data_IF_409817741799
#
_entry.id   IF_409817741799
#
_cell.length_a   1.000
_cell.length_b   1.000
_cell.length_c   1.000
_cell.angle_alpha   90.00
_cell.angle_beta   90.00
_cell.angle_gamma   90.00
#
_symmetry.space_group_name_H-M   'P 1'
#
loop_
_entity.id
_entity.type
_entity.pdbx_description
1 polymer ?
#
# COMPACT_ATOMS: atom_id res chain seq x y z
N UNK A 1 0.83 8.37 -9.06
CA UNK A 1 0.80 8.49 -7.54
C UNK A 1 2.44 8.69 -6.80
N UNK A 2 1.75 9.47 -5.84
CA UNK A 2 3.62 9.82 -4.88
C UNK A 2 4.01 8.52 -4.70
N UNK A 3 4.91 8.21 -4.85
CA UNK A 3 5.98 6.63 -4.39
C UNK A 3 5.90 6.06 -3.37
N UNK A 4 5.97 6.81 -2.25
CA UNK A 4 5.96 6.41 -0.46
C UNK A 4 4.34 6.24 -0.43
N UNK A 5 3.33 6.54 -1.41
CA UNK A 5 1.83 6.15 -1.38
C UNK A 5 1.55 4.81 -1.92
N UNK A 6 2.45 4.62 -2.94
CA UNK A 6 2.27 3.20 -3.70
C UNK A 6 2.04 2.11 -2.79
N UNK A 7 3.34 1.94 -2.05
CA UNK A 7 3.74 0.88 -1.43
C UNK A 7 2.58 0.57 -0.44
N UNK A 8 2.29 2.00 0.39
CA UNK A 8 1.19 2.00 1.51
C UNK A 8 -0.12 1.34 0.61
N UNK A 9 -0.56 2.37 -0.51
CA UNK A 9 -1.64 1.39 -1.24
C UNK A 9 -1.89 0.32 -1.60
N UNK A 10 -0.61 -0.65 -2.15
CA UNK A 10 -0.63 -1.77 -2.34
C UNK A 10 -0.49 -3.06 -1.24
N UNK A 11 -0.54 -2.24 -0.09
CA UNK A 11 -0.27 -2.94 1.65
C UNK A 11 -1.86 -3.19 1.28
N UNK A 12 -2.50 -2.05 1.86
CA UNK A 12 -3.96 -1.77 2.36
C UNK A 12 -4.79 -2.87 0.90
N UNK A 13 -4.60 -2.94 -0.44
CA UNK A 13 -5.30 -3.69 -1.20
C UNK A 13 -4.83 -5.61 -0.58
N UNK A 14 -3.69 -5.47 -0.27
CA UNK A 14 -3.88 -7.16 0.33
C UNK A 14 -4.35 -7.14 1.82
N UNK A 15 -4.59 -6.37 2.39
CA UNK A 15 -4.70 -6.28 3.54
C UNK A 15 -6.33 -6.32 3.55
N UNK A 16 -7.42 -5.87 2.52
CA UNK A 16 -8.76 -5.95 2.25
C UNK A 16 -9.25 -6.75 0.89
N UNK A 17 -7.86 -7.73 0.35
CA UNK A 17 -8.79 -8.87 -0.28
C UNK A 17 -8.44 -10.26 0.02
N UNK A 18 -9.36 -10.95 -0.72
CA UNK A 18 -9.32 -12.65 0.31
C UNK A 18 -7.79 -13.28 -0.17
N UNK A 19 -6.91 -13.06 -0.91
CA UNK A 19 -5.97 -13.56 -1.18
C UNK A 19 -5.24 -13.09 -1.95
N UNK A 20 -3.65 -13.09 -1.25
CA UNK A 20 -2.58 -12.51 -1.92
C UNK A 20 -2.58 -12.15 -3.54
N UNK A 21 -2.82 -13.18 -4.17
CA UNK A 21 -3.26 -13.68 -5.87
C UNK A 21 -4.23 -12.49 -6.33
N UNK A 22 -5.34 -12.29 -5.79
CA UNK A 22 -5.84 -11.07 -5.88
C UNK A 22 -5.70 -9.74 -5.55
N UNK A 23 -4.88 -9.96 -4.56
CA UNK A 23 -4.55 -8.14 -4.21
C UNK A 23 -3.48 -7.90 -5.62
N UNK A 24 -2.86 -8.92 -5.75
CA UNK A 24 -1.68 -8.70 -7.11
C UNK A 24 -2.56 -8.06 -8.48
N UNK A 25 -3.10 -9.07 -8.45
CA UNK A 25 -4.25 -8.93 -10.17
C UNK A 25 -4.79 -7.53 -9.67
N UNK A 26 -5.70 -6.69 -8.82
CA UNK A 26 -5.83 -5.88 -8.39
C UNK A 26 -5.01 -4.70 -8.49
N UNK A 27 -3.91 -5.11 -7.60
CA UNK A 27 -2.61 -3.67 -7.89
C UNK A 27 -1.84 -3.78 -9.18
N UNK A 28 -1.93 -4.40 -9.81
CA UNK A 28 -1.50 -4.59 -11.03
C UNK A 28 -2.41 -3.72 -12.05
N UNK A 29 -3.49 -4.25 -11.84
CA UNK A 29 -4.99 -3.25 -12.72
C UNK A 29 -4.84 -2.26 -12.73
N UNK A 30 -5.20 -1.74 -11.70
CA UNK A 30 -5.51 -0.56 -10.80
C UNK A 30 -4.19 0.81 -11.77
N UNK A 31 -2.67 -0.10 -11.16
CA UNK A 31 -1.78 0.66 -11.51
C UNK A 31 -1.40 0.78 -13.13
N UNK A 32 -1.55 -0.33 -13.89
CA UNK A 32 -1.59 -0.17 -15.27
C UNK A 32 -2.71 0.76 -16.02
N UNK A 33 -3.49 0.33 -15.29
CA UNK A 33 -4.84 1.53 -16.00
C UNK A 33 -4.68 3.25 -15.32
N UNK A 34 -4.46 3.34 -14.25
CA UNK A 34 -4.62 4.77 -14.37
C UNK A 34 -2.88 5.42 -13.83
N UNK A 35 -2.04 4.94 -13.71
CA UNK A 35 -0.70 5.29 -13.75
C UNK A 35 -0.01 5.57 -15.07
N UNK A 36 0.60 6.91 -15.12
CA UNK A 36 1.10 7.42 -16.51
C UNK A 36 2.53 6.75 -16.64
N UNK A 37 3.04 6.50 -15.41
CA UNK A 37 4.32 5.28 -15.32
C UNK A 37 3.61 4.04 -15.08
N UNK A 38 3.10 3.26 -15.65
CA UNK A 38 2.23 1.89 -15.25
C UNK A 38 2.76 1.08 -16.68
N UNK A 39 2.80 -0.13 -16.65
CA UNK A 39 2.67 -0.95 -17.27
C UNK A 39 4.65 -1.04 -17.58
N UNK A 40 5.08 -0.70 -16.50
CA UNK A 40 6.77 -0.80 -16.07
C UNK A 40 7.09 -1.88 -15.17
N UNK A 41 8.27 -2.34 -15.61
CA UNK A 41 9.06 -3.67 -14.53
C UNK A 41 8.94 -3.01 -13.16
N UNK A 42 9.33 -1.80 -13.27
CA UNK A 42 9.45 -1.09 -11.80
C UNK A 42 7.56 -1.13 -10.93
N UNK A 43 6.97 -0.97 -11.51
CA UNK A 43 5.33 -0.90 -11.04
C UNK A 43 5.08 -2.44 -11.19
N UNK A 44 5.57 -3.45 -11.84
CA UNK A 44 5.22 -4.97 -11.33
C UNK A 44 5.98 -5.39 -10.47
N UNK A 45 7.74 -4.97 -10.24
CA UNK A 45 7.98 -5.50 -9.28
C UNK A 45 7.82 -5.02 -8.01
N UNK A 46 7.28 -3.89 -7.44
CA UNK A 46 6.68 -2.93 -6.67
C UNK A 46 5.72 -3.76 -5.83
N UNK A 47 4.73 -4.05 -6.77
CA UNK A 47 3.07 -4.72 -5.92
C UNK A 47 3.89 -6.50 -5.51
N UNK A 48 4.46 -6.75 -6.88
CA UNK A 48 5.15 -8.35 -5.78
C UNK A 48 5.69 -8.08 -4.43
N UNK A 49 6.84 -7.16 -4.60
CA UNK A 49 7.64 -7.05 -3.66
C UNK A 49 6.84 -7.20 -1.99
N UNK A 50 5.60 -6.32 -2.14
CA UNK A 50 5.01 -6.54 -0.82
C UNK A 50 3.94 -7.72 -0.67
N UNK A 51 3.51 -8.24 -1.76
CA UNK A 51 3.03 -9.79 -1.59
C UNK A 51 4.05 -11.15 -1.11
N UNK A 52 5.45 -10.63 -1.65
CA UNK A 52 6.27 -11.71 -1.51
C UNK A 52 6.63 -11.09 0.34
N UNK A 53 6.96 -10.23 0.31
CA UNK A 53 7.32 -9.96 1.91
C UNK A 53 6.04 -10.73 2.99
N UNK A 54 4.82 -10.29 2.28
CA UNK A 54 4.01 -11.00 3.59
C UNK A 54 4.00 -12.34 3.31
N UNK A 55 4.07 -13.38 2.23
CA UNK A 55 4.48 -14.31 2.15
C UNK A 55 5.94 -14.88 2.96
N UNK A 56 6.59 -14.08 3.18
CA UNK A 56 8.12 -14.31 3.93
C UNK A 56 7.42 -14.39 5.39
N UNK A 57 6.82 -13.45 6.03
CA UNK A 57 6.66 -13.24 7.15
C UNK A 57 5.72 -13.88 7.79
N UNK A 58 4.45 -14.96 6.83
CA UNK A 58 3.84 -16.09 7.02
C UNK A 58 4.86 -17.03 7.80
N UNK A 59 6.15 -17.31 6.84
CA UNK A 59 6.86 -18.71 6.42
C UNK A 59 7.22 -18.32 7.70
N UNK A 60 7.93 -17.21 8.22
CA UNK A 60 8.31 -17.28 9.35
C UNK A 60 7.48 -17.12 11.07
N UNK A 61 6.09 -17.10 10.90
CA UNK A 61 5.73 -16.64 12.11
C UNK A 61 5.37 -15.92 12.39
N UNK A 62 5.78 -14.12 11.93
CA UNK A 62 6.10 -13.51 12.02
C UNK A 62 4.70 -12.38 11.33
N UNK A 63 3.75 -13.24 11.10
CA UNK A 63 2.59 -12.23 10.05
C UNK A 63 1.93 -10.80 10.83
N UNK A 64 2.03 -10.80 12.18
CA UNK A 64 1.48 -9.93 13.03
C UNK A 64 2.09 -8.47 12.84
N UNK A 65 3.93 -8.68 12.67
CA UNK A 65 4.94 -7.76 12.32
C UNK A 65 4.53 -7.08 11.41
N UNK A 66 4.36 -8.21 9.97
CA UNK A 66 4.12 -7.26 8.81
C UNK A 66 2.95 -6.22 8.74
N UNK A 67 1.70 -6.47 9.89
CA UNK A 67 0.59 -5.41 10.00
C UNK A 67 0.92 -4.24 10.40
N UNK A 68 1.83 -4.26 11.42
CA UNK A 68 2.58 -3.29 12.59
C UNK A 68 3.62 -2.35 12.11
N UNK A 69 4.03 -2.86 10.88
CA UNK A 69 5.14 -2.17 10.38
C UNK A 69 5.09 -0.67 9.78
N UNK A 70 5.64 0.26 11.07
CA UNK A 70 5.27 1.46 10.39
C UNK A 70 4.90 2.39 9.21
N UNK A 71 5.93 2.17 8.92
CA UNK A 71 6.20 2.33 7.09
C UNK A 71 4.96 2.21 6.57
N UNK A 72 3.97 1.56 6.66
CA UNK A 72 2.94 1.00 6.26
C UNK A 72 1.35 0.90 6.93
N UNK A 73 1.88 1.71 8.23
CA UNK A 73 0.69 2.00 8.63
C UNK A 73 0.09 3.37 8.60
N UNK A 74 -1.02 3.82 9.32
CA UNK A 74 -1.59 5.49 9.05
C UNK A 74 -0.96 6.58 9.96
N UNK A 75 -0.56 5.66 11.31
CA UNK A 75 0.08 6.23 12.22
C UNK A 75 1.17 6.66 11.95
N UNK A 76 2.27 5.80 11.19
CA UNK A 76 3.80 5.98 10.53
C UNK A 76 4.08 6.80 9.40
N UNK A 77 2.45 6.78 8.48
CA UNK A 77 2.17 7.93 7.79
C UNK A 77 2.42 9.31 7.94
N UNK A 78 1.65 9.17 9.07
CA UNK A 78 1.59 11.03 9.96
C UNK A 78 2.94 11.21 10.16
N UNK A 79 3.84 10.48 10.71
CA UNK A 79 5.22 10.86 10.51
C UNK A 79 6.27 11.58 9.75
N UNK A 80 5.55 11.10 8.31
CA UNK A 80 6.33 11.58 7.05
C UNK A 80 6.02 12.37 6.55
N UNK A 81 4.49 12.93 6.32
CA UNK A 81 4.07 14.20 5.82
C UNK A 81 2.64 14.35 6.84
N UNK A 82 2.29 15.79 6.07
CA UNK A 82 0.63 15.80 6.68
C UNK A 82 -0.66 15.41 6.04
N UNK A 83 -0.98 14.49 6.44
CA UNK A 83 -1.74 13.19 5.70
C UNK A 83 -3.19 13.83 5.91
N UNK A 84 -3.62 15.13 7.01
CA UNK A 84 -4.92 15.42 6.31
C UNK A 84 -5.01 16.65 5.57
N UNK A 85 -3.73 17.82 5.12
CA UNK A 85 -3.57 18.77 3.88
C UNK A 85 -3.66 17.60 2.79
N UNK A 86 -2.92 16.69 2.95
CA UNK A 86 -3.05 15.42 1.72
C UNK A 86 -4.32 15.08 1.26
N UNK A 87 -4.99 14.26 2.21
CA UNK A 87 -6.91 14.16 2.18
C UNK A 87 -7.27 15.51 1.20
N UNK A 88 -7.36 16.96 2.29
CA UNK A 88 -7.79 17.71 2.15
C UNK A 88 -7.86 17.94 0.49
N UNK A 89 -6.37 18.18 0.05
CA UNK A 89 -6.03 18.60 -1.49
C UNK A 89 -6.64 17.69 -2.43
N UNK A 90 -6.76 16.44 -2.33
CA UNK A 90 -8.20 15.47 -2.91
C UNK A 90 -9.10 15.14 -2.95
N UNK A 91 -10.14 16.32 -2.32
CA UNK A 91 -11.05 16.16 -1.96
C UNK A 91 -12.32 14.95 -0.97
N UNK A 92 -10.69 14.89 -0.34
CA UNK A 92 -10.89 13.40 0.72
C UNK A 92 -11.37 13.98 2.21
N UNK A 93 -12.62 13.07 2.84
CA UNK A 93 -12.72 13.47 3.95
C UNK A 93 -11.59 13.48 5.12
N UNK A 94 -11.67 14.61 5.53
CA UNK A 94 -10.44 14.40 6.98
C UNK A 94 -10.98 14.08 7.90
N UNK A 95 -10.73 13.59 9.04
CA UNK A 95 -10.95 12.66 10.05
C UNK A 95 -9.89 12.95 10.93
N UNK A 96 -10.29 14.29 11.90
CA UNK A 96 -9.26 14.50 13.41
C UNK A 96 -10.26 13.57 14.34
N UNK A 97 -8.96 13.11 15.07
CA UNK A 97 -9.56 12.44 16.46
C UNK A 97 -9.96 13.49 17.21
N UNK A 98 -11.01 13.17 17.77
CA UNK A 98 -11.82 14.07 19.21
C UNK A 98 -10.67 13.99 20.11
#
# INVERSE_FOLDING_TARGET
MHGFLRMYWAKKILEWTESPEQALEYAILLNDKYNLDGTDPNGYVGKLHVVNWWHHMIKVGLKEIFWKNSLYELSGLQTQFDVNAFVARYGGKVHTKK
#
